data_IF_584862262214
#
_entry.id   IF_584862262214
#
_cell.length_a   1.000
_cell.length_b   1.000
_cell.length_c   1.000
_cell.angle_alpha   90.00
_cell.angle_beta   90.00
_cell.angle_gamma   90.00
#
_symmetry.space_group_name_H-M   'P 1'
#
loop_
_entity.id
_entity.type
_entity.pdbx_description
1 polymer ?
#
# COMPACT_ATOMS: atom_id res chain seq x y z
N UNK A 1 6.03 4.47 3.19
CA UNK A 1 5.18 5.39 4.09
C UNK A 1 3.91 5.03 4.27
N UNK A 2 3.66 5.38 5.29
CA UNK A 2 2.80 4.62 6.63
C UNK A 2 1.13 4.73 5.88
N UNK A 3 1.34 6.02 5.11
CA UNK A 3 -0.57 6.54 4.63
C UNK A 3 -0.74 5.16 3.65
N UNK A 4 0.77 4.60 2.80
CA UNK A 4 0.34 3.67 1.50
C UNK A 4 -0.49 2.41 2.17
N UNK A 5 -0.73 2.41 3.63
CA UNK A 5 -1.19 1.08 4.14
C UNK A 5 -3.02 1.55 4.02
N UNK A 6 -3.52 2.11 4.47
CA UNK A 6 -5.13 2.79 4.05
C UNK A 6 -4.96 2.50 2.56
N UNK A 7 -4.38 3.12 1.98
CA UNK A 7 -4.30 3.31 0.59
C UNK A 7 -4.66 2.18 -0.12
N UNK A 8 -3.49 1.07 0.22
CA UNK A 8 -3.53 -0.36 -0.63
C UNK A 8 -4.84 -1.11 0.28
N UNK A 9 -5.46 -0.61 1.46
CA UNK A 9 -6.61 -1.43 1.91
C UNK A 9 -7.95 -0.63 1.25
N UNK A 10 -7.97 0.41 0.65
CA UNK A 10 -9.44 0.84 0.23
C UNK A 10 -9.95 1.31 -1.03
N UNK A 11 -7.91 1.54 -2.24
CA UNK A 11 -8.42 1.45 -3.17
C UNK A 11 -8.98 0.25 -4.31
N UNK A 12 -9.67 0.96 -5.53
CA UNK A 12 -9.97 -0.40 -6.25
C UNK A 12 -9.14 -1.23 -6.81
N UNK A 13 -9.16 -2.56 -6.79
CA UNK A 13 -8.72 -3.81 -7.34
C UNK A 13 -8.07 -3.43 -8.45
N UNK A 14 -6.75 -3.70 -9.41
CA UNK A 14 -5.79 -3.25 -10.14
C UNK A 14 -5.41 -1.77 -10.20
N UNK A 15 -5.76 -0.78 -9.20
CA UNK A 15 -5.04 0.30 -9.22
C UNK A 15 -3.92 0.94 -8.71
N UNK A 16 -3.02 1.50 -9.18
CA UNK A 16 -2.09 2.25 -8.90
C UNK A 16 -1.65 3.18 -8.30
N UNK A 17 -0.77 2.90 -7.18
CA UNK A 17 -0.76 3.67 -5.83
C UNK A 17 0.94 4.04 -6.14
N UNK A 18 1.06 5.73 -6.38
CA UNK A 18 2.42 6.45 -6.51
C UNK A 18 2.50 7.21 -5.44
N UNK A 19 4.17 6.69 -4.58
CA UNK A 19 4.13 7.64 -4.00
C UNK A 19 5.86 7.79 -3.30
N UNK A 20 6.56 8.63 -3.33
CA UNK A 20 7.73 9.27 -3.20
C UNK A 20 8.52 8.60 -1.68
N UNK A 21 9.42 8.09 -1.80
CA UNK A 21 9.85 7.73 -0.39
C UNK A 21 11.40 8.47 -0.63
N UNK A 22 12.08 8.74 0.41
CA UNK A 22 13.57 9.23 1.08
C UNK A 22 14.76 8.42 0.46
N UNK A 23 15.45 8.74 -0.78
CA UNK A 23 16.18 7.59 -1.13
C UNK A 23 16.09 6.34 -1.75
N UNK A 24 14.99 6.41 -1.90
CA UNK A 24 13.98 5.46 -2.69
C UNK A 24 13.68 6.10 -4.44
N UNK A 25 13.17 7.10 -4.31
CA UNK A 25 12.27 7.92 -5.19
C UNK A 25 11.08 7.62 -5.08
N UNK A 26 10.35 7.88 -6.92
CA UNK A 26 9.10 6.96 -6.73
C UNK A 26 9.07 5.80 -6.67
N UNK A 27 8.00 5.38 -5.74
CA UNK A 27 7.03 4.01 -5.75
C UNK A 27 6.20 3.70 -6.55
N UNK A 28 5.96 2.62 -7.28
CA UNK A 28 4.64 2.02 -7.57
C UNK A 28 4.70 0.96 -6.93
N UNK A 29 2.99 0.62 -6.73
CA UNK A 29 2.31 -0.07 -6.36
C UNK A 29 0.97 -0.84 -7.41
N UNK A 30 1.09 -1.76 -7.34
CA UNK A 30 -0.46 -2.54 -8.12
C UNK A 30 -1.36 -2.70 -7.02
N UNK A 31 -2.16 -2.47 -6.67
CA UNK A 31 -3.42 -3.13 -5.69
C UNK A 31 -3.90 -4.23 -6.28
N UNK A 32 -3.44 -5.01 -5.87
CA UNK A 32 -4.00 -6.63 -6.08
C UNK A 32 -4.33 -7.29 -4.80
N UNK A 33 -5.33 -8.27 -4.85
CA UNK A 33 -5.67 -8.87 -3.67
C UNK A 33 -4.49 -9.54 -2.20
N UNK A 34 -3.30 -9.93 -3.00
CA UNK A 34 -1.96 -10.03 -2.36
C UNK A 34 -1.89 -8.87 -1.99
N UNK A 35 -1.21 -7.96 -1.88
CA UNK A 35 -1.15 -6.51 -1.39
C UNK A 35 -1.80 -6.25 -0.70
N UNK A 36 -2.86 -6.26 -1.12
CA UNK A 36 -4.36 -5.38 0.25
C UNK A 36 -4.32 -6.27 1.45
N UNK A 37 -4.34 -7.58 1.22
CA UNK A 37 -4.10 -8.67 2.42
C UNK A 37 -2.96 -8.62 3.04
N UNK A 38 -1.72 -8.49 2.65
CA UNK A 38 -0.11 -8.07 3.03
C UNK A 38 -0.51 -6.67 4.13
N UNK A 39 -1.21 -5.42 3.78
CA UNK A 39 -1.42 -4.43 3.85
C UNK A 39 -2.09 -4.33 5.22
N UNK A 40 -3.27 -4.98 5.11
CA UNK A 40 -4.27 -5.64 6.41
C UNK A 40 -3.90 -6.02 7.15
N UNK A 41 -2.74 -7.33 6.83
CA UNK A 41 -2.07 -7.62 8.36
C UNK A 41 -1.00 -7.17 8.83
N UNK A 42 -0.53 -6.17 8.09
CA UNK A 42 0.52 -5.00 8.76
C UNK A 42 0.09 -4.23 9.44
N UNK A 43 -1.57 -3.55 9.31
CA UNK A 43 -2.41 -2.51 10.14
C UNK A 43 -2.61 -3.28 11.37
N UNK A 44 -3.23 -4.90 10.97
CA UNK A 44 -3.51 -5.79 12.07
C UNK A 44 -2.58 -5.75 13.44
N UNK A 45 -1.43 -5.71 12.89
CA UNK A 45 -0.10 -5.83 13.92
C UNK A 45 0.30 -5.17 14.36
N UNK A 46 -0.38 -3.47 14.03
CA UNK A 46 0.12 -2.31 14.97
C UNK A 46 -1.32 -2.24 15.52
N UNK A 47 -2.35 -2.88 15.65
CA UNK A 47 -3.39 -3.09 17.15
C UNK A 47 -2.93 -3.39 18.43
#
# INVERSE_FOLDING_TARGET
DLLVIPVCIHAPENSIVLYGQPNEGLVVVKVTPEIRNKTQRLLDLME
#
